data_IF_745223187382
#
_entry.id   IF_745223187382
#
_cell.length_a   1.000
_cell.length_b   1.000
_cell.length_c   1.000
_cell.angle_alpha   90.00
_cell.angle_beta   90.00
_cell.angle_gamma   90.00
#
_symmetry.space_group_name_H-M   'P 1'
#
loop_
_entity.id
_entity.type
_entity.pdbx_description
1 polymer ?
#
# COMPACT_ATOMS: atom_id res chain seq x y z
N UNK A 1 22.55 8.48 -12.85
CA UNK A 1 22.40 8.05 -11.41
C UNK A 1 21.53 7.59 -11.01
N UNK A 2 20.36 6.76 -11.14
CA UNK A 2 20.07 5.92 -9.79
C UNK A 2 19.80 4.91 -9.98
N UNK A 3 20.97 4.24 -9.10
CA UNK A 3 21.34 2.46 -8.44
C UNK A 3 19.67 2.12 -8.22
N UNK A 4 19.23 1.04 -8.81
CA UNK A 4 18.19 0.20 -8.51
C UNK A 4 18.44 -0.48 -7.54
N UNK A 5 18.92 -0.39 -6.40
CA UNK A 5 19.06 -0.72 -4.96
C UNK A 5 17.36 -1.18 -5.16
N UNK A 6 17.24 -2.47 -4.86
CA UNK A 6 16.32 -3.33 -4.69
C UNK A 6 15.74 -2.46 -3.45
N UNK A 7 15.04 -1.95 -3.28
CA UNK A 7 14.32 -1.65 -2.31
C UNK A 7 13.57 -2.83 -1.54
N UNK A 8 13.13 -3.13 -0.45
CA UNK A 8 12.11 -3.66 -0.06
C UNK A 8 11.17 -3.55 -0.93
N UNK A 9 10.44 -4.18 -1.11
CA UNK A 9 8.99 -4.35 -1.68
C UNK A 9 8.22 -3.50 -0.85
N UNK A 10 7.39 -2.42 -1.30
CA UNK A 10 6.41 -2.09 -0.52
C UNK A 10 5.37 -2.79 -0.22
N UNK A 11 4.79 -2.00 1.02
CA UNK A 11 3.57 -3.08 1.75
C UNK A 11 2.08 -2.53 1.40
N UNK A 12 1.40 -2.94 1.13
CA UNK A 12 -0.66 -2.40 0.75
C UNK A 12 -0.92 -2.44 1.87
N UNK A 13 -1.32 -1.55 3.11
CA UNK A 13 -2.30 -1.93 3.89
C UNK A 13 -3.91 -1.46 3.57
N UNK A 14 -4.69 -2.00 4.40
CA UNK A 14 -6.08 -1.47 4.45
C UNK A 14 -6.88 -1.37 5.63
N UNK A 15 -7.52 -0.21 5.76
CA UNK A 15 -8.57 0.09 7.01
C UNK A 15 -9.31 -0.64 6.92
N UNK A 16 -9.96 -1.59 8.37
CA UNK A 16 -10.98 -2.13 7.55
C UNK A 16 -12.54 -1.83 8.63
N UNK A 17 -12.42 -0.14 8.16
CA UNK A 17 -13.80 0.50 8.45
C UNK A 17 -13.72 1.29 7.40
N UNK A 18 -12.99 1.70 6.62
CA UNK A 18 -13.46 2.66 5.35
C UNK A 18 -13.11 2.34 4.18
N UNK A 19 -12.48 0.91 4.13
CA UNK A 19 -11.35 0.40 3.61
C UNK A 19 -10.55 0.83 2.16
N UNK A 20 -10.06 2.11 2.63
CA UNK A 20 -9.17 2.79 1.96
C UNK A 20 -7.60 1.75 2.53
N UNK A 21 -7.23 1.64 1.44
CA UNK A 21 -5.64 1.61 1.17
C UNK A 21 -4.64 2.54 1.21
N UNK A 22 -3.44 1.74 1.76
CA UNK A 22 -2.41 3.07 1.50
C UNK A 22 -1.16 1.86 1.65
N UNK A 23 -0.04 2.94 0.99
CA UNK A 23 1.38 1.94 1.31
C UNK A 23 2.48 2.42 2.05
N UNK A 24 2.50 1.20 2.78
CA UNK A 24 3.65 1.29 4.04
C UNK A 24 2.74 2.32 5.49
N UNK A 25 1.47 2.06 5.54
CA UNK A 25 0.95 2.99 5.88
C UNK A 25 0.14 1.64 7.46
N UNK A 26 0.43 1.68 8.41
CA UNK A 26 -0.03 0.99 9.28
C UNK A 26 -1.13 1.48 9.88
N UNK A 27 -1.55 2.43 9.98
CA UNK A 27 -2.79 2.95 11.21
C UNK A 27 -3.07 4.41 9.68
N UNK A 28 -4.58 4.45 9.96
CA UNK A 28 -5.59 4.90 8.95
C UNK A 28 -5.40 6.63 9.72
N UNK A 29 -5.21 7.56 9.12
CA UNK A 29 -5.13 8.85 9.61
C UNK A 29 -6.71 10.02 9.68
N UNK A 30 -7.60 8.53 8.99
CA UNK A 30 -9.19 8.88 9.13
C UNK A 30 -9.86 8.08 10.57
N UNK A 31 -10.22 7.77 10.22
CA UNK A 31 -10.52 6.04 11.23
C UNK A 31 -9.47 5.99 12.60
N UNK A 32 -8.46 6.60 12.66
CA UNK A 32 -7.33 6.47 13.94
C UNK A 32 -6.79 4.69 14.13
N UNK A 33 -7.63 3.71 13.25
CA UNK A 33 -7.66 2.27 13.27
C UNK A 33 -6.45 1.82 12.67
N UNK A 34 -6.17 0.65 13.31
CA UNK A 34 -5.17 -0.64 12.55
C UNK A 34 -5.16 -0.85 11.63
N UNK A 35 -4.53 -1.01 10.30
CA UNK A 35 -4.48 -1.24 8.83
C UNK A 35 -4.15 -2.67 9.00
N UNK A 36 -5.21 -3.43 8.25
CA UNK A 36 -5.07 -4.76 8.10
C UNK A 36 -3.82 -5.31 7.05
N UNK A 37 -2.94 -6.02 7.10
CA UNK A 37 -1.86 -6.52 5.75
C UNK A 37 -2.51 -6.93 4.65
N UNK A 38 -2.55 -6.33 3.66
CA UNK A 38 -2.92 -7.03 2.33
C UNK A 38 -1.97 -7.72 1.48
N UNK A 39 -0.49 -7.24 1.68
CA UNK A 39 0.47 -7.69 0.98
C UNK A 39 1.27 -7.08 -0.07
N UNK A 40 2.36 -6.98 -1.02
CA UNK A 40 3.29 -6.60 -1.11
C UNK A 40 2.35 -5.93 -2.47
N UNK A 41 3.04 -4.08 -2.41
CA UNK A 41 2.32 -3.75 -4.01
C UNK A 41 3.07 -2.46 -4.06
N UNK A 42 2.24 -1.31 -4.95
CA UNK A 42 2.91 0.02 -4.93
C UNK A 42 1.92 0.96 -5.34
N UNK A 43 2.24 2.33 -5.43
CA UNK A 43 1.50 3.28 -6.40
C UNK A 43 1.14 3.13 -7.69
N UNK A 44 0.08 2.45 -8.32
CA UNK A 44 -0.20 2.73 -10.27
C UNK A 44 0.64 4.27 -10.99
N UNK A 45 1.38 3.62 -11.06
CA UNK A 45 1.72 4.90 -12.24
C UNK A 45 0.92 6.24 -13.04
N UNK A 46 -0.43 6.11 -12.91
CA UNK A 46 -0.92 6.55 -14.17
C UNK A 46 -1.95 7.38 -12.47
N UNK A 47 -2.59 7.11 -12.16
CA UNK A 47 -3.48 7.12 -10.99
C UNK A 47 -3.15 7.84 -9.03
N UNK A 48 -1.40 7.13 -8.97
CA UNK A 48 -1.16 6.90 -7.31
C UNK A 48 -1.56 6.34 -6.78
N UNK A 49 -3.17 5.84 -7.05
CA UNK A 49 -3.46 4.74 -5.91
C UNK A 49 -2.56 3.58 -5.81
N UNK A 50 -2.99 3.16 -4.52
CA UNK A 50 -2.34 1.98 -3.56
C UNK A 50 -2.94 0.40 -4.59
N UNK A 51 -2.00 -0.15 -5.38
CA UNK A 51 -2.14 -1.46 -5.48
C UNK A 51 -1.50 -2.26 -5.46
N UNK A 52 -2.27 -3.87 -5.33
CA UNK A 52 -1.91 -4.96 -4.31
C UNK A 52 -1.62 -5.45 -5.27
N UNK A 53 -0.22 -5.86 -5.50
CA UNK A 53 0.45 -7.71 -6.38
C UNK A 53 -0.81 -8.45 -6.29
N UNK A 54 -1.98 -8.85 -5.86
CA UNK A 54 -2.68 -10.09 -5.30
C UNK A 54 -4.03 -9.53 -6.05
N UNK A 55 -4.16 -8.51 -6.72
CA UNK A 55 -5.20 -7.61 -6.96
C UNK A 55 -5.32 -8.16 -9.11
N UNK A 56 -3.31 -8.38 -9.47
CA UNK A 56 -3.17 -8.44 -10.92
C UNK A 56 -3.14 -9.87 -11.46
N UNK A 57 -3.36 -10.84 -10.61
CA UNK A 57 -2.96 -12.20 -10.51
C UNK A 57 -4.60 -12.80 -10.60
#
# INVERSE_FOLDING_TARGET
>A
MSASTHARPSVIYECPECETRYLDERRCPDCNLFTRRIGPGGSCPHCDEPVAQTDLT
#
